data_IF_794074198535
#
_entry.id   IF_794074198535
#
_cell.length_a   1.000
_cell.length_b   1.000
_cell.length_c   1.000
_cell.angle_alpha   90.00
_cell.angle_beta   90.00
_cell.angle_gamma   90.00
#
_symmetry.space_group_name_H-M   'P 1'
#
loop_
_entity.id
_entity.type
_entity.pdbx_description
1 polymer ?
#
# COMPACT_ATOMS: atom_id res chain seq x y z
N UNK A 1 -23.18 25.39 14.50
CA UNK A 1 -22.10 24.76 14.30
C UNK A 1 -21.19 24.40 14.45
N UNK A 2 -20.46 24.89 15.43
CA UNK A 2 -19.22 25.05 15.51
C UNK A 2 -18.43 23.19 15.80
N UNK A 3 -18.08 22.46 14.82
CA UNK A 3 -17.12 21.64 14.22
C UNK A 3 -15.88 21.99 14.92
N UNK A 4 -15.70 21.78 16.30
CA UNK A 4 -14.28 21.64 17.06
C UNK A 4 -13.92 20.50 16.64
N UNK A 5 -13.29 19.96 15.75
CA UNK A 5 -11.97 19.07 15.28
C UNK A 5 -11.42 19.24 16.88
N UNK A 6 -11.64 18.25 17.58
CA UNK A 6 -10.52 17.78 18.68
C UNK A 6 -9.17 17.63 17.85
N UNK A 7 -8.08 18.39 17.56
CA UNK A 7 -6.90 18.43 16.98
C UNK A 7 -6.30 16.85 17.95
N UNK A 8 -6.28 15.84 17.20
CA UNK A 8 -5.18 15.14 17.36
C UNK A 8 -3.30 15.80 17.83
N UNK A 9 -3.36 15.69 18.93
CA UNK A 9 -1.69 16.43 19.12
C UNK A 9 -0.54 15.70 18.23
N UNK A 10 -0.46 16.16 17.34
CA UNK A 10 1.01 15.36 16.48
C UNK A 10 2.08 16.15 17.17
N UNK A 11 2.77 15.38 17.70
CA UNK A 11 3.66 15.27 18.05
C UNK A 11 5.05 14.05 17.42
N UNK A 12 6.16 14.83 17.28
CA UNK A 12 7.33 14.74 16.72
C UNK A 12 8.30 13.63 17.69
N UNK A 13 7.83 12.76 18.11
CA UNK A 13 8.99 11.72 19.15
C UNK A 13 10.40 11.92 18.67
N UNK A 14 11.06 12.54 18.61
CA UNK A 14 12.56 12.75 18.19
C UNK A 14 13.74 11.67 19.19
N UNK A 15 12.45 11.02 20.32
CA UNK A 15 13.77 9.89 20.99
C UNK A 15 12.98 8.94 20.57
N UNK A 16 12.18 8.40 19.69
CA UNK A 16 11.70 7.42 19.44
C UNK A 16 11.36 7.49 17.52
N UNK A 17 12.26 7.91 16.70
CA UNK A 17 12.06 7.57 14.99
C UNK A 17 12.02 6.68 14.59
N UNK A 18 10.94 7.22 13.39
CA UNK A 18 9.97 5.81 12.75
C UNK A 18 10.86 5.16 11.84
N UNK A 19 10.84 4.03 11.90
CA UNK A 19 11.84 3.24 10.95
C UNK A 19 11.51 3.34 9.92
N UNK A 20 11.91 3.36 8.83
CA UNK A 20 11.46 3.22 7.36
C UNK A 20 12.05 1.58 6.58
N UNK A 21 10.43 0.96 6.13
CA UNK A 21 11.12 -0.49 5.36
C UNK A 21 11.17 -0.43 4.42
N UNK A 22 12.51 -1.13 4.32
CA UNK A 22 13.01 -1.38 2.99
C UNK A 22 12.11 -1.44 1.60
N UNK A 23 11.18 -2.22 1.74
CA UNK A 23 10.21 -2.45 0.73
C UNK A 23 9.48 -1.12 0.48
N UNK A 24 9.31 0.32 0.91
CA UNK A 24 8.89 1.14 0.37
C UNK A 24 8.60 1.54 -1.11
N UNK A 25 7.95 1.99 -2.05
CA UNK A 25 7.74 2.49 -3.45
C UNK A 25 7.63 4.06 -3.01
N UNK A 26 7.52 4.53 -4.38
CA UNK A 26 7.26 5.65 -4.51
C UNK A 26 5.62 6.01 -4.30
N UNK A 27 5.00 7.25 -3.40
CA UNK A 27 3.85 7.41 -3.28
C UNK A 27 3.30 7.55 -4.04
N UNK A 28 1.61 7.38 -4.32
CA UNK A 28 0.71 7.79 -5.19
C UNK A 28 -0.31 8.88 -4.17
N UNK A 29 -0.34 9.92 -4.52
CA UNK A 29 -1.11 10.97 -4.22
C UNK A 29 -0.05 12.62 -4.62
N UNK A 30 -0.71 13.49 -4.72
CA UNK A 30 -0.69 14.92 -5.15
C UNK A 30 -0.57 15.90 -4.04
N UNK A 31 0.21 17.26 -3.79
CA UNK A 31 0.47 17.88 -2.69
C UNK A 31 -1.08 18.39 -1.98
N UNK A 32 -1.22 18.11 -0.76
CA UNK A 32 -2.26 18.29 -0.26
C UNK A 32 -3.13 17.71 -0.18
N UNK A 33 -3.29 16.36 -0.85
CA UNK A 33 -4.30 15.37 -1.07
C UNK A 33 -4.42 14.30 0.30
N UNK A 34 -2.84 14.06 0.58
CA UNK A 34 -2.16 13.14 1.00
C UNK A 34 -1.87 11.63 0.10
N UNK A 35 -1.49 10.83 0.67
CA UNK A 35 -1.04 10.03 0.16
C UNK A 35 -1.20 8.75 0.02
N UNK A 36 -0.53 7.64 -0.21
CA UNK A 36 -1.19 6.28 -0.75
C UNK A 36 0.31 5.74 -0.97
N UNK A 37 1.63 5.05 0.01
CA UNK A 37 2.60 3.78 -0.14
C UNK A 37 2.06 3.06 -1.11
N UNK A 38 3.06 2.17 -2.04
CA UNK A 38 2.76 0.86 -2.53
C UNK A 38 4.20 0.57 -2.30
N UNK A 39 4.54 -0.77 -1.99
CA UNK A 39 5.15 -1.31 -1.44
C UNK A 39 6.08 -1.89 -2.86
N UNK A 40 6.93 -2.01 -3.21
CA UNK A 40 7.81 -2.26 -4.77
C UNK A 40 7.02 -3.57 -4.46
N UNK A 41 6.64 -4.89 -3.96
CA UNK A 41 5.93 -6.36 -3.80
C UNK A 41 4.94 -5.93 -4.39
N UNK A 42 4.30 -5.19 -4.35
CA UNK A 42 3.26 -4.46 -4.82
C UNK A 42 1.60 -4.32 -3.72
N UNK A 43 1.84 -4.35 -2.52
CA UNK A 43 1.09 -4.24 -1.36
C UNK A 43 1.17 -2.79 -0.98
N UNK A 44 -0.20 -2.38 -0.84
CA UNK A 44 -0.50 -0.67 -0.59
C UNK A 44 -0.27 -0.58 1.24
N UNK A 45 0.50 0.03 1.36
CA UNK A 45 0.80 0.32 2.88
C UNK A 45 1.13 2.13 3.09
N UNK A 46 1.91 2.24 4.11
CA UNK A 46 1.94 4.22 4.64
C UNK A 46 1.62 4.94 4.37
N UNK A 47 0.11 4.95 4.68
CA UNK A 47 -0.88 5.83 4.24
C UNK A 47 -0.55 7.51 5.01
N UNK A 48 -0.83 8.47 4.70
CA UNK A 48 -0.76 9.50 4.82
C UNK A 48 -2.51 10.37 4.23
N UNK A 49 -3.40 9.80 4.80
CA UNK A 49 -4.70 10.48 3.77
C UNK A 49 -4.86 11.29 5.21
N UNK A 50 -4.58 11.52 6.43
CA UNK A 50 -4.84 12.49 6.84
C UNK A 50 -3.70 13.37 7.54
N UNK A 51 -4.08 14.59 6.82
CA UNK A 51 -2.78 15.87 6.92
C UNK A 51 -1.81 15.57 8.48
N UNK A 52 -0.93 15.19 8.85
CA UNK A 52 0.10 15.04 9.50
C UNK A 52 0.45 14.18 10.41
N UNK A 53 -0.09 13.17 9.67
CA UNK A 53 -0.02 11.67 10.35
C UNK A 53 0.29 10.69 9.36
N UNK A 54 1.19 9.69 9.75
CA UNK A 54 1.32 8.75 8.67
C UNK A 54 1.20 7.18 9.40
N UNK A 55 0.38 6.32 8.56
CA UNK A 55 -0.32 5.41 9.42
C UNK A 55 1.08 4.23 9.30
N UNK A 56 2.29 4.39 9.76
CA UNK A 56 3.46 3.18 9.37
C UNK A 56 3.59 2.13 10.13
N UNK A 57 2.57 1.73 11.31
CA UNK A 57 2.10 0.39 11.50
C UNK A 57 1.58 -0.68 10.42
N UNK A 58 0.75 0.20 9.36
CA UNK A 58 0.06 -0.86 8.12
C UNK A 58 0.60 -1.32 7.33
N UNK A 59 0.77 -3.02 7.56
CA UNK A 59 2.12 -3.01 6.44
C UNK A 59 1.56 -3.52 4.77
N UNK A 60 0.78 -4.25 4.81
CA UNK A 60 -0.61 -4.03 3.62
C UNK A 60 -1.53 -4.29 4.28
N UNK A 61 -2.41 -3.33 3.08
CA UNK A 61 -3.59 -3.99 3.53
C UNK A 61 -4.48 -4.70 2.46
N UNK A 62 -4.53 -6.35 2.77
CA UNK A 62 -5.17 -7.85 2.13
C UNK A 62 -5.59 -7.54 0.70
N UNK A 63 -7.12 -6.39 1.12
CA UNK A 63 -7.97 -6.69 0.13
C UNK A 63 -7.20 -5.54 -0.63
N UNK A 64 -7.11 -4.40 -0.80
CA UNK A 64 -6.04 -3.74 -1.94
C UNK A 64 -5.55 -4.15 -2.29
N UNK A 65 -5.79 -4.75 -3.68
CA UNK A 65 -5.01 -5.30 -4.51
C UNK A 65 -5.23 -5.40 -6.11
N UNK A 66 -4.11 -5.29 -6.39
CA UNK A 66 -4.96 -5.87 -8.63
C UNK A 66 -4.67 -7.05 -8.50
N UNK A 67 -5.75 -7.75 -9.57
CA UNK A 67 -6.00 -9.16 -9.97
C UNK A 67 -5.58 -9.02 -11.35
N UNK A 68 -5.01 -9.91 -12.08
CA UNK A 68 -4.69 -10.39 -13.30
C UNK A 68 -5.57 -11.18 -13.04
N UNK A 69 -6.19 -11.06 -14.24
CA UNK A 69 -7.18 -12.62 -14.34
C UNK A 69 -6.83 -12.96 -15.92
N UNK A 70 -6.27 -14.39 -16.68
CA UNK A 70 -6.11 -14.14 -18.08
C UNK A 70 -7.24 -15.34 -18.49
N UNK A 71 -8.04 -14.95 -19.59
CA UNK A 71 -9.11 -15.85 -20.17
C UNK A 71 -9.04 -16.10 -21.70
N UNK A 72 -8.98 -17.50 -22.15
CA UNK A 72 -8.90 -18.33 -23.59
C UNK A 72 -9.98 -18.55 -23.45
N UNK A 73 -10.96 -18.93 -24.40
CA UNK A 73 -11.94 -19.59 -25.11
C UNK A 73 -12.96 -19.29 -24.06
N UNK A 74 -13.40 -18.36 -23.51
CA UNK A 74 -13.97 -17.58 -22.14
C UNK A 74 -14.09 -18.28 -20.67
N UNK A 75 -13.09 -19.34 -21.18
CA UNK A 75 -12.27 -19.71 -19.71
C UNK A 75 -10.98 -19.11 -18.91
N UNK A 76 -11.51 -19.04 -17.93
CA UNK A 76 -10.52 -18.67 -16.81
C UNK A 76 -9.35 -19.20 -16.86
N UNK A 77 -8.22 -18.82 -17.26
CA UNK A 77 -7.00 -19.62 -16.94
C UNK A 77 -5.87 -19.49 -15.97
N UNK A 78 -5.89 -18.61 -16.22
CA UNK A 78 -4.89 -17.83 -14.77
C UNK A 78 -5.64 -16.88 -14.26
N UNK A 79 -5.59 -16.66 -12.75
CA UNK A 79 -6.10 -15.78 -11.78
C UNK A 79 -4.99 -15.15 -10.81
N UNK A 80 -4.10 -13.96 -10.20
CA UNK A 80 -3.53 -14.02 -9.43
C UNK A 80 -3.62 -12.80 -8.73
N UNK A 81 -3.74 -12.62 -7.23
CA UNK A 81 -3.22 -11.27 -6.57
C UNK A 81 -1.58 -10.54 -7.37
N UNK A 82 -1.55 -9.44 -8.20
CA UNK A 82 0.10 -9.43 -7.92
C UNK A 82 0.14 -8.44 -7.38
N UNK A 83 0.30 -10.11 -6.09
CA UNK A 83 1.20 -8.96 -4.99
C UNK A 83 2.80 -10.14 -4.35
N UNK A 84 3.50 -9.76 -4.41
CA UNK A 84 4.65 -10.43 -3.32
C UNK A 84 4.81 -10.30 -2.03
N UNK A 85 4.08 -9.30 -1.40
CA UNK A 85 4.35 -8.91 -0.02
C UNK A 85 3.90 -9.79 1.10
N UNK A 86 4.42 -10.21 2.25
CA UNK A 86 3.90 -11.01 3.41
C UNK A 86 2.09 -10.44 3.63
N UNK A 87 1.41 -11.04 3.51
CA UNK A 87 0.38 -10.48 3.57
C UNK A 87 -0.20 -11.96 4.51
N UNK A 88 -0.56 -11.07 6.17
CA UNK A 88 -1.28 -11.88 7.28
C UNK A 88 -2.99 -11.83 6.74
N UNK A 89 -3.31 -13.14 6.39
CA UNK A 89 -5.10 -12.87 6.54
C UNK A 89 -5.26 -14.41 8.04
N UNK A 90 -6.40 -13.40 8.41
CA UNK A 90 -7.29 -14.12 9.37
C UNK A 90 -8.38 -14.83 9.21
N UNK A 91 -8.58 -16.00 9.91
CA UNK A 91 -9.96 -16.91 9.45
C UNK A 91 -9.31 -17.15 7.58
N UNK A 92 -10.71 -16.95 7.14
CA UNK A 92 -11.51 -17.13 5.64
C UNK A 92 -11.53 -15.56 5.18
N UNK A 93 -10.22 -14.77 5.36
CA UNK A 93 -10.23 -13.61 4.69
C UNK A 93 -10.19 -13.64 3.37
N UNK A 94 -10.47 -13.44 2.32
CA UNK A 94 -10.03 -13.94 1.19
C UNK A 94 -9.49 -15.00 0.74
N UNK A 95 -10.46 -15.95 0.73
CA UNK A 95 -10.23 -17.44 1.31
C UNK A 95 -9.77 -17.61 -0.38
N UNK A 96 -11.05 -16.86 -1.39
CA UNK A 96 -10.92 -17.28 -2.96
C UNK A 96 -9.95 -16.87 -3.46
N UNK A 97 -9.15 -15.46 -3.18
CA UNK A 97 -8.66 -14.82 -4.13
C UNK A 97 -6.73 -15.83 -3.77
N UNK A 98 -6.13 -16.02 -4.95
CA UNK A 98 -4.79 -16.54 -4.80
C UNK A 98 -3.66 -15.50 -4.41
N UNK A 99 -2.78 -15.47 -3.66
CA UNK A 99 -2.11 -14.93 -3.43
C UNK A 99 -0.43 -14.99 -3.22
N UNK A 100 -0.06 -16.38 -4.33
CA UNK A 100 1.30 -17.13 -4.34
C UNK A 100 1.86 -16.21 -5.34
N UNK A 101 1.73 -14.95 -5.49
CA UNK A 101 2.60 -14.87 -6.92
C UNK A 101 4.31 -14.70 -6.32
N UNK A 102 4.73 -15.29 -7.48
CA UNK A 102 6.06 -15.75 -7.18
C UNK A 102 7.13 -14.63 -6.94
N UNK A 103 7.56 -14.03 -5.78
CA UNK A 103 8.99 -13.29 -5.31
C UNK A 103 9.87 -13.00 -6.77
N UNK A 104 10.55 -14.01 -7.06
CA UNK A 104 11.56 -13.73 -7.87
C UNK A 104 11.07 -13.09 -9.48
N UNK A 105 9.60 -13.49 -10.07
CA UNK A 105 8.88 -12.45 -10.76
C UNK A 105 8.67 -11.07 -10.77
N UNK A 106 8.97 -10.79 -9.67
CA UNK A 106 8.89 -9.27 -9.31
C UNK A 106 9.94 -8.25 -9.69
N UNK A 107 9.75 -7.18 -10.68
CA UNK A 107 10.78 -6.35 -10.85
C UNK A 107 10.07 -4.88 -10.90
N UNK A 108 10.03 -3.82 -10.05
CA UNK A 108 9.34 -2.84 -9.86
C UNK A 108 10.65 -1.85 -10.30
N UNK A 109 10.55 -0.19 -11.10
CA UNK A 109 10.79 0.82 -11.16
C UNK A 109 9.97 2.02 -11.37
N UNK A 110 10.76 2.98 -11.11
CA UNK A 110 9.72 4.31 -10.50
C UNK A 110 10.86 5.23 -10.27
N UNK A 111 10.55 6.59 -11.36
CA UNK A 111 11.32 7.95 -11.49
C UNK A 111 10.05 8.62 -10.86
N UNK A 112 10.24 9.46 -9.92
CA UNK A 112 9.80 10.70 -9.51
C UNK A 112 10.56 11.92 -10.52
N UNK A 113 9.08 12.02 -11.50
CA UNK A 113 9.67 13.38 -12.12
C UNK A 113 9.08 14.35 -11.38
N UNK A 114 10.00 15.07 -11.38
CA UNK A 114 9.65 16.64 -10.66
C UNK A 114 8.77 16.93 -11.33
N UNK A 115 7.61 17.55 -10.16
CA UNK A 115 7.05 18.79 -10.35
C UNK A 115 7.78 19.93 -10.07
N UNK A 116 7.93 20.66 -10.68
CA UNK A 116 8.71 22.11 -10.52
C UNK A 116 7.50 22.69 -10.49
N UNK A 117 7.48 23.20 -9.40
CA UNK A 117 6.63 24.41 -8.40
C UNK A 117 6.49 25.88 -8.57
#
# INVERSE_FOLDING_TARGET
MRYTFDKEKLFINTFQPLKHKPFYGVPCGGIGCGAMGRDFRGGFCKFSLRPGLVEHKVDVIPANQFILSVRRDNRCIYQKVLSAADIVLSGQQLSAWDFSFPKKDVHYRSVVVNADF
#
